data_IF_792431071457
#
_entry.id   IF_792431071457
#
_cell.length_a   1.000
_cell.length_b   1.000
_cell.length_c   1.000
_cell.angle_alpha   90.00
_cell.angle_beta   90.00
_cell.angle_gamma   90.00
#
_symmetry.space_group_name_H-M   'P 1'
#
loop_
_entity.id
_entity.type
_entity.pdbx_description
1 polymer ?
#
# COMPACT_ATOMS: atom_id res chain seq x y z
N UNK A 1 -9.21 13.02 -9.31
CA UNK A 1 -7.45 13.30 -9.09
C UNK A 1 -7.85 12.54 -7.51
N UNK A 2 -8.28 12.57 -6.45
CA UNK A 2 -8.15 12.31 -4.90
C UNK A 2 -9.51 10.73 -5.02
N UNK A 3 -10.46 10.97 -5.55
CA UNK A 3 -11.35 9.62 -5.90
C UNK A 3 -10.65 8.70 -6.63
N UNK A 4 -9.83 8.95 -7.71
CA UNK A 4 -9.26 8.30 -8.78
C UNK A 4 -7.90 7.33 -7.91
N UNK A 5 -7.08 8.04 -7.17
CA UNK A 5 -6.22 6.89 -6.62
C UNK A 5 -6.90 6.32 -5.27
N UNK A 6 -7.86 6.66 -4.80
CA UNK A 6 -8.48 5.97 -4.14
C UNK A 6 -8.99 4.42 -4.43
N UNK A 7 -9.87 4.44 -5.75
CA UNK A 7 -10.34 3.20 -6.20
C UNK A 7 -9.03 2.86 -6.39
N UNK A 8 -7.97 3.18 -6.91
CA UNK A 8 -6.66 1.91 -7.14
C UNK A 8 -6.25 1.37 -5.44
N UNK A 9 -6.33 1.94 -4.32
CA UNK A 9 -5.71 1.56 -3.69
C UNK A 9 -7.12 0.81 -3.08
N UNK A 10 -8.75 1.05 -2.95
CA UNK A 10 -9.36 0.13 -2.67
C UNK A 10 -9.36 -1.01 -3.55
N UNK A 11 -8.88 -1.56 -4.25
CA UNK A 11 -8.37 -2.46 -5.69
C UNK A 11 -7.47 -3.16 -5.23
N UNK A 12 -6.40 -2.81 -4.55
CA UNK A 12 -5.00 -3.27 -4.39
C UNK A 12 -5.70 -3.94 -2.92
N UNK A 13 -6.04 -3.19 -2.11
CA UNK A 13 -6.67 -4.20 -0.43
C UNK A 13 -7.58 -5.10 -1.26
N UNK A 14 -8.64 -4.66 -1.74
CA UNK A 14 -9.52 -5.50 -1.84
C UNK A 14 -9.09 -7.50 -2.78
N UNK A 15 -8.11 -6.97 -3.89
CA UNK A 15 -7.42 -7.93 -4.97
C UNK A 15 -5.71 -8.63 -4.43
N UNK A 16 -5.23 -8.36 -3.86
CA UNK A 16 -4.10 -8.39 -2.69
C UNK A 16 -3.75 -8.62 -1.47
N UNK A 17 -4.58 -7.27 -0.48
CA UNK A 17 -4.54 -7.51 0.89
C UNK A 17 -5.38 -8.69 1.73
N UNK A 18 -6.87 -8.76 1.20
CA UNK A 18 -7.84 -9.62 1.33
C UNK A 18 -7.79 -10.88 0.75
N UNK A 19 -7.36 -11.25 -0.21
CA UNK A 19 -7.01 -12.58 -1.01
C UNK A 19 -5.57 -12.86 -0.16
N UNK A 20 -4.73 -12.45 0.00
CA UNK A 20 -3.76 -12.88 0.76
C UNK A 20 -3.32 -13.78 2.23
N UNK A 21 -4.51 -12.62 3.06
CA UNK A 21 -4.61 -13.06 4.22
C UNK A 21 -5.47 -14.26 4.76
N UNK A 22 -6.71 -13.85 3.48
CA UNK A 22 -7.44 -15.25 3.92
C UNK A 22 -6.42 -16.50 3.11
N UNK A 23 -6.15 -16.54 2.34
CA UNK A 23 -4.89 -17.89 2.09
C UNK A 23 -4.17 -18.11 3.13
N UNK A 24 -3.70 -17.15 3.95
CA UNK A 24 -2.85 -17.43 5.21
C UNK A 24 -3.38 -17.97 6.32
N UNK A 25 -5.09 -17.46 6.49
CA UNK A 25 -5.81 -18.18 7.56
C UNK A 25 -5.98 -19.34 7.22
N UNK A 26 -6.30 -19.65 5.47
CA UNK A 26 -6.75 -21.30 5.36
C UNK A 26 -5.15 -22.18 5.58
N UNK A 27 -3.90 -21.68 5.31
CA UNK A 27 -2.49 -22.81 5.70
C UNK A 27 -2.86 -22.71 6.83
N UNK A 28 -2.99 -21.85 8.22
CA UNK A 28 -2.97 -22.04 9.44
C UNK A 28 -3.92 -22.42 9.90
N UNK A 29 -5.30 -22.47 10.13
CA UNK A 29 -6.68 -23.12 10.48
C UNK A 29 -6.27 -24.52 10.62
N UNK A 30 -6.41 -24.68 12.06
CA UNK A 30 -6.18 -25.76 12.53
C UNK A 30 -7.47 -27.23 12.40
N UNK A 31 -7.18 -28.15 12.26
CA UNK A 31 -7.80 -29.40 12.13
C UNK A 31 -9.13 -29.71 12.73
N UNK A 32 -8.92 -28.53 14.01
CA UNK A 32 -9.70 -28.73 14.85
C UNK A 32 -11.02 -27.38 14.75
N UNK A 33 -10.65 -26.34 14.28
CA UNK A 33 -11.96 -25.08 13.76
C UNK A 33 -12.75 -25.76 12.89
N UNK A 34 -14.12 -25.04 12.96
CA UNK A 34 -15.16 -25.09 12.32
C UNK A 34 -14.99 -24.22 10.79
N UNK A 35 -15.53 -24.96 10.08
CA UNK A 35 -15.78 -23.39 8.11
C UNK A 35 -16.53 -22.05 9.21
N UNK A 36 -17.39 -22.05 10.37
CA UNK A 36 -18.03 -20.88 10.40
C UNK A 36 -16.94 -20.57 10.66
N UNK A 37 -15.73 -20.60 12.05
CA UNK A 37 -15.37 -19.63 12.89
C UNK A 37 -13.54 -19.14 11.76
N UNK A 38 -13.48 -20.16 11.02
CA UNK A 38 -12.93 -19.68 9.75
C UNK A 38 -12.93 -18.42 8.97
N UNK A 39 -14.47 -18.59 8.52
CA UNK A 39 -15.10 -17.47 7.68
C UNK A 39 -15.34 -16.02 8.22
N UNK A 40 -15.34 -16.41 10.04
CA UNK A 40 -15.09 -15.28 11.07
C UNK A 40 -14.36 -14.48 10.62
N UNK A 41 -12.83 -15.01 11.14
CA UNK A 41 -11.67 -14.53 11.19
C UNK A 41 -11.14 -14.13 9.93
N UNK A 42 -11.49 -14.61 8.57
CA UNK A 42 -11.13 -14.00 7.35
C UNK A 42 -12.09 -12.71 7.12
N UNK A 43 -13.47 -12.40 7.91
CA UNK A 43 -14.14 -10.99 7.51
C UNK A 43 -13.46 -10.24 8.57
N UNK A 44 -12.87 -10.60 10.07
CA UNK A 44 -12.10 -9.60 10.69
C UNK A 44 -11.20 -9.23 9.84
N UNK A 45 -10.42 -10.04 9.44
CA UNK A 45 -9.12 -9.58 8.90
C UNK A 45 -9.55 -8.51 7.82
N UNK A 46 -10.36 -9.30 6.43
CA UNK A 46 -10.75 -7.80 5.80
C UNK A 46 -10.68 -6.72 6.17
N UNK A 47 -11.87 -6.45 6.99
CA UNK A 47 -12.53 -5.22 7.36
C UNK A 47 -11.44 -4.45 8.08
N UNK A 48 -10.13 -5.10 9.07
CA UNK A 48 -8.93 -4.36 8.79
C UNK A 48 -8.19 -3.75 8.28
N UNK A 49 -8.11 -4.56 6.91
CA UNK A 49 -7.32 -3.97 5.89
C UNK A 49 -7.92 -2.92 5.05
N UNK A 50 -9.60 -2.98 5.39
CA UNK A 50 -10.31 -1.81 4.51
C UNK A 50 -10.15 -0.52 5.40
N UNK A 51 -10.49 -0.56 6.92
CA UNK A 51 -9.90 0.32 7.72
C UNK A 51 -8.98 0.93 7.64
N UNK A 52 -7.85 0.32 7.74
CA UNK A 52 -6.93 0.66 7.22
C UNK A 52 -6.44 1.07 6.18
N UNK A 53 -6.85 0.93 5.31
CA UNK A 53 -6.76 1.38 4.00
C UNK A 53 -7.26 3.05 3.84
N UNK A 54 -8.77 2.74 4.82
CA UNK A 54 -9.24 4.47 4.75
C UNK A 54 -8.62 5.16 5.67
N UNK A 55 -7.85 5.25 6.74
CA UNK A 55 -7.17 5.97 7.31
C UNK A 55 -6.14 6.21 6.57
N UNK A 56 -5.63 5.50 5.77
CA UNK A 56 -4.14 5.84 5.02
C UNK A 56 -4.38 6.69 3.86
N UNK A 57 -5.90 6.58 3.05
CA UNK A 57 -5.77 6.82 1.87
C UNK A 57 -5.47 8.31 1.43
N UNK A 58 -5.19 9.39 1.99
CA UNK A 58 -4.83 10.28 2.03
C UNK A 58 -3.66 10.49 2.15
N UNK A 59 -2.54 9.83 3.12
CA UNK A 59 -1.13 9.85 2.81
C UNK A 59 -0.72 8.56 1.68
N UNK A 60 -1.41 7.64 1.70
CA UNK A 60 -0.81 6.77 -0.20
C UNK A 60 -0.85 7.88 -0.80
N UNK A 61 -1.85 8.44 -1.72
CA UNK A 61 -2.64 9.78 -2.20
C UNK A 61 -1.48 10.79 -2.14
N UNK A 62 -1.32 11.09 -1.37
CA UNK A 62 0.32 12.17 -1.42
C UNK A 62 1.31 11.38 -1.60
N UNK A 63 1.74 10.07 -0.87
CA UNK A 63 3.22 9.37 -0.95
C UNK A 63 3.52 9.19 -2.57
N UNK A 64 2.14 8.83 -3.39
CA UNK A 64 2.34 8.06 -4.95
C UNK A 64 2.54 9.50 -5.61
N UNK A 65 2.03 10.67 -5.40
CA UNK A 65 1.81 12.16 -5.89
C UNK A 65 3.25 12.12 -6.24
N UNK A 66 3.89 11.97 -4.47
CA UNK A 66 5.29 12.57 -4.56
C UNK A 66 6.52 11.92 -5.35
N UNK A 67 6.06 10.26 -5.06
CA UNK A 67 6.09 9.97 -6.14
C UNK A 67 6.65 9.66 -7.53
N UNK A 68 5.31 10.17 -7.77
CA UNK A 68 5.93 10.31 -9.44
C UNK A 68 6.28 11.81 -9.63
N UNK A 69 6.07 13.00 -9.25
CA UNK A 69 6.93 13.91 -9.16
C UNK A 69 8.09 13.91 -9.29
N UNK A 70 9.01 13.18 -8.21
CA UNK A 70 10.05 12.42 -8.30
C UNK A 70 10.71 11.73 -9.31
N UNK A 71 9.93 10.73 -9.99
CA UNK A 71 10.43 10.20 -10.89
C UNK A 71 10.08 11.08 -12.15
N UNK A 72 9.38 11.81 -12.46
CA UNK A 72 9.63 12.70 -13.41
C UNK A 72 10.72 13.66 -13.52
N UNK A 73 11.09 13.64 -12.32
CA UNK A 73 12.32 14.57 -12.21
C UNK A 73 13.57 14.22 -12.62
N UNK A 74 13.58 12.77 -12.32
CA UNK A 74 14.57 12.07 -12.90
C UNK A 74 15.11 11.05 -11.70
N UNK A 75 14.15 11.34 -10.30
CA UNK A 75 14.65 10.67 -8.87
C UNK A 75 14.12 8.72 -9.27
N UNK A 76 15.02 8.43 -8.58
CA UNK A 76 14.53 6.87 -8.87
C UNK A 76 14.08 6.34 -7.25
N UNK A 77 13.56 6.91 -6.43
CA UNK A 77 13.11 6.72 -5.39
C UNK A 77 12.41 8.13 -4.62
N UNK A 78 11.45 7.97 -3.64
CA UNK A 78 11.78 9.03 -2.41
C UNK A 78 12.03 8.58 -1.46
N UNK A 79 12.51 9.65 -0.75
CA UNK A 79 13.09 10.18 0.78
C UNK A 79 11.92 10.15 1.74
N UNK A 80 11.51 9.68 3.09
CA UNK A 80 10.59 10.12 3.86
C UNK A 80 10.98 9.89 4.75
N UNK A 81 10.98 10.65 6.05
CA UNK A 81 11.84 11.03 7.44
C UNK A 81 10.96 10.17 8.50
N UNK A 82 10.79 9.31 9.15
CA UNK A 82 9.87 9.15 9.99
C UNK A 82 10.11 10.31 11.29
N UNK A 83 10.53 10.95 11.16
CA UNK A 83 10.27 12.02 12.24
C UNK A 83 9.19 13.66 11.71
N UNK A 84 9.00 13.67 10.61
CA UNK A 84 7.77 14.20 9.85
C UNK A 84 6.66 13.27 10.07
N UNK A 85 5.61 13.42 10.46
CA UNK A 85 4.63 12.48 11.15
C UNK A 85 3.70 12.33 9.54
N UNK A 86 3.70 13.59 8.58
CA UNK A 86 3.16 13.27 7.31
C UNK A 86 3.70 12.48 6.78
N UNK A 87 5.28 12.59 6.46
CA UNK A 87 6.41 11.52 5.93
C UNK A 87 6.31 10.28 6.72
N UNK A 88 5.98 9.97 7.74
CA UNK A 88 6.00 8.36 8.58
C UNK A 88 4.82 8.28 7.49
N UNK A 89 3.38 8.65 7.82
CA UNK A 89 1.99 8.42 7.43
C UNK A 89 2.32 7.64 5.83
N UNK A 90 2.93 8.65 4.96
CA UNK A 90 3.61 8.38 4.05
C UNK A 90 4.21 7.25 3.59
N UNK A 91 5.28 6.93 4.39
CA UNK A 91 6.06 5.50 4.58
C UNK A 91 5.13 4.88 4.52
N UNK A 92 4.22 4.38 5.42
CA UNK A 92 3.71 3.21 6.72
C UNK A 92 2.73 2.82 5.05
N UNK A 93 1.89 3.75 4.77
CA UNK A 93 1.13 3.72 3.48
C UNK A 93 1.85 2.70 1.93
N UNK A 94 2.96 3.65 2.09
CA UNK A 94 3.28 3.19 0.77
C UNK A 94 4.25 1.78 0.50
N UNK A 95 4.25 1.71 1.92
CA UNK A 95 5.38 0.05 2.34
C UNK A 95 4.34 -1.17 2.61
N UNK A 96 2.92 -0.46 3.15
CA UNK A 96 1.89 -1.86 3.96
C UNK A 96 1.43 -1.82 2.25
N UNK A 97 1.11 -1.15 1.48
CA UNK A 97 0.07 -1.13 0.04
C UNK A 97 0.62 -1.30 -1.21
N UNK A 98 2.07 -1.48 -1.24
CA UNK A 98 2.64 -1.05 -2.56
C UNK A 98 4.13 -1.93 -2.08
N UNK A 99 5.21 -2.10 -1.08
CA UNK A 99 6.04 -2.86 -1.06
C UNK A 99 5.13 -4.37 -0.47
N UNK A 100 4.62 -4.70 0.09
CA UNK A 100 4.10 -5.51 0.90
C UNK A 100 3.60 -6.52 -0.36
N UNK A 101 2.96 -6.06 -1.57
CA UNK A 101 2.47 -6.53 -3.02
C UNK A 101 3.40 -6.58 -3.44
N UNK A 102 4.86 -6.40 -3.35
CA UNK A 102 6.15 -5.86 -4.52
C UNK A 102 5.29 -5.34 -6.08
N UNK A 103 4.66 -4.22 -5.72
CA UNK A 103 4.11 -2.67 -6.35
C UNK A 103 5.74 -1.43 -5.75
N UNK A 104 6.31 -1.93 -5.05
CA UNK A 104 7.24 -1.28 -4.74
C UNK A 104 8.32 -1.83 -3.92
N UNK A 105 9.94 -1.64 -4.17
CA UNK A 105 10.23 -1.76 -3.29
C UNK A 105 10.93 -0.85 -2.01
N UNK A 106 11.24 -0.84 -0.30
CA UNK A 106 11.67 -0.15 -0.05
C UNK A 106 13.46 -0.72 0.46
N UNK A 107 13.36 0.26 1.32
CA UNK A 107 15.08 0.26 2.27
C UNK A 107 14.92 1.13 3.08
N UNK A 108 15.62 0.85 4.20
CA UNK A 108 15.55 1.79 5.58
C UNK A 108 16.99 2.20 5.97
N UNK A 109 17.39 3.09 6.03
CA UNK A 109 18.17 3.64 6.52
C UNK A 109 18.18 4.26 8.81
N UNK A 110 18.84 3.99 9.58
CA UNK A 110 18.72 4.47 10.77
C UNK A 110 19.58 5.69 10.92
N UNK A 111 19.01 6.64 10.95
CA UNK A 111 19.79 8.37 11.32
C UNK A 111 19.96 8.48 12.71
N UNK A 112 19.62 8.19 13.51
CA UNK A 112 19.61 8.28 15.17
C UNK A 112 19.02 7.04 15.80
N UNK A 113 19.09 6.80 16.46
CA UNK A 113 18.22 5.88 17.55
C UNK A 113 16.69 5.87 17.73
N UNK A 114 16.62 4.85 17.22
CA UNK A 114 14.86 4.63 16.83
C UNK A 114 14.46 5.58 15.84
N UNK A 115 15.25 6.47 14.82
CA UNK A 115 14.72 7.48 13.70
C UNK A 115 15.07 6.46 12.37
N UNK A 116 14.79 6.37 11.59
CA UNK A 116 14.75 6.06 10.09
C UNK A 116 14.25 6.65 9.06
N UNK A 117 14.90 6.71 8.04
CA UNK A 117 14.70 7.32 7.00
C UNK A 117 14.22 6.12 5.96
N UNK A 118 12.85 6.36 4.97
CA UNK A 118 12.57 5.43 4.36
C UNK A 118 12.76 5.92 3.07
N UNK A 119 13.20 4.89 2.09
CA UNK A 119 13.56 4.92 0.80
C UNK A 119 12.75 4.42 -0.13
N UNK A 120 11.46 4.83 -0.93
CA UNK A 120 10.86 4.03 -1.60
C UNK A 120 11.04 4.03 -3.12
N UNK A 121 10.97 2.79 -4.09
CA UNK A 121 11.24 2.64 -5.43
C UNK A 121 9.85 1.80 -6.04
N UNK A 122 8.58 2.68 -6.33
CA UNK A 122 7.87 2.54 -7.51
C UNK A 122 7.91 1.69 -8.13
N UNK A 123 7.35 0.71 -8.31
CA UNK A 123 7.68 -0.39 -9.51
C UNK A 123 5.98 0.25 -10.44
N UNK A 124 6.36 1.24 -11.40
CA UNK A 124 5.83 2.03 -12.18
C UNK A 124 4.62 0.88 -13.69
N UNK A 125 5.83 0.15 -13.66
CA UNK A 125 5.47 -0.83 -14.94
C UNK A 125 4.83 -1.87 -14.31
N UNK A 126 4.85 -2.09 -12.97
CA UNK A 126 3.78 -3.32 -12.04
C UNK A 126 2.58 -2.87 -11.67
N UNK A 127 2.63 -1.34 -11.36
CA UNK A 127 1.71 -0.59 -10.77
C UNK A 127 0.37 0.02 -11.87
N UNK A 128 1.05 0.60 -13.24
CA UNK A 128 0.20 0.61 -14.15
C UNK A 128 -0.97 -0.78 -14.73
N UNK A 129 -0.25 -1.77 -15.20
CA UNK A 129 -1.30 -2.78 -15.45
C UNK A 129 -3.03 -2.93 -14.21
N UNK A 130 -2.34 -2.75 -12.86
CA UNK A 130 -2.84 -3.11 -11.89
C UNK A 130 -4.34 -1.77 -11.72
N UNK A 131 -3.28 -0.46 -11.85
CA UNK A 131 -4.04 0.60 -12.34
C UNK A 131 -5.27 0.74 -13.04
N UNK A 132 -4.66 0.47 -14.29
CA UNK A 132 -5.94 -0.04 -15.61
C UNK A 132 -7.13 -1.32 -15.26
N UNK A 133 -7.02 -2.55 -14.14
CA UNK A 133 -7.39 -2.95 -13.74
C UNK A 133 -8.58 -2.96 -12.93
N UNK A 134 -8.00 -1.70 -12.30
CA UNK A 134 -9.14 -0.73 -11.30
C UNK A 134 -9.80 0.19 -12.38
N UNK A 135 -9.55 0.40 -13.69
CA UNK A 135 -10.04 1.45 -14.01
C UNK A 135 -9.65 2.29 -13.95
N UNK A 136 -8.42 2.82 -13.76
CA UNK A 136 -8.12 3.95 -12.99
C UNK A 136 -6.69 4.39 -14.33
N UNK A 137 -6.84 5.21 -15.43
CA UNK A 137 -5.64 6.12 -15.84
C UNK A 137 -4.45 7.06 -14.52
N UNK A 138 -3.67 5.96 -14.35
CA UNK A 138 -2.27 5.96 -13.65
C UNK A 138 -1.64 7.78 -13.57
N UNK A 139 -1.76 7.78 -15.29
CA UNK A 139 -1.03 8.97 -15.03
C UNK A 139 -1.60 10.21 -15.23
N UNK A 140 -2.98 10.57 -15.73
CA UNK A 140 -4.21 11.24 -15.38
C UNK A 140 -4.62 11.62 -14.37
N UNK A 141 -4.34 10.55 -12.87
CA UNK A 141 -5.00 10.46 -11.69
C UNK A 141 -3.48 10.95 -10.89
N UNK A 142 -2.05 11.10 -11.35
CA UNK A 142 -1.40 11.80 -10.78
C UNK A 142 -0.87 12.92 -11.19
N UNK A 143 -1.11 13.32 -12.37
CA UNK A 143 -0.97 14.62 -13.13
C UNK A 143 -1.57 15.39 -12.46
N UNK A 144 -0.89 17.01 -12.18
CA UNK A 144 -1.35 18.02 -11.23
C UNK A 144 -1.94 19.14 -11.74
#
# INVERSE_FOLDING_TARGET
>A
MAGTIRELLDYIVVHYAVEDEQKDVDLNASAVESGSEIESEKRDVAQREIDRAEELADPFARGLVAAYRASQAGATEIVLDDRDPEENRMADALIGFLVSYELATSRTEETDPMQYRYFVTVNWDRLQPVARAAGVDLTSALAP
#
